data_IF_920489860074
#
_entry.id   IF_920489860074
#
_cell.length_a   1.000
_cell.length_b   1.000
_cell.length_c   1.000
_cell.angle_alpha   90.00
_cell.angle_beta   90.00
_cell.angle_gamma   90.00
#
_symmetry.space_group_name_H-M   'P 1'
#
loop_
_entity.id
_entity.type
_entity.pdbx_description
1 polymer ?
#
# COMPACT_ATOMS: atom_id res chain seq x y z
N UNK A 1 24.71 14.67 19.55
CA UNK A 1 25.04 13.15 19.64
C UNK A 1 24.20 12.71 18.31
N UNK A 2 24.54 12.32 17.38
CA UNK A 2 24.42 11.39 16.50
C UNK A 2 24.19 10.17 16.59
N UNK A 3 22.73 9.71 17.00
CA UNK A 3 22.47 8.28 17.50
C UNK A 3 22.51 7.19 16.41
N UNK A 4 23.66 7.08 15.29
CA UNK A 4 23.82 5.88 14.49
C UNK A 4 23.74 4.76 15.33
N UNK A 5 21.77 4.31 15.14
CA UNK A 5 21.49 2.94 15.09
C UNK A 5 21.59 2.33 13.85
N UNK A 6 22.88 1.78 13.90
CA UNK A 6 23.02 0.64 12.23
C UNK A 6 21.40 -0.01 12.58
N UNK A 7 20.46 -0.35 11.14
CA UNK A 7 19.70 -1.37 11.05
C UNK A 7 20.21 -2.68 10.61
N UNK A 8 21.37 -3.33 11.01
CA UNK A 8 21.76 -4.40 11.48
C UNK A 8 21.92 -5.14 12.94
N UNK A 9 21.96 -3.92 14.15
CA UNK A 9 21.94 -4.34 15.22
C UNK A 9 20.19 -4.60 16.00
N UNK A 10 19.19 -4.15 15.01
CA UNK A 10 17.97 -3.87 15.47
C UNK A 10 16.83 -5.18 14.98
N UNK A 11 17.48 -5.91 13.70
CA UNK A 11 17.18 -7.39 13.57
C UNK A 11 17.62 -8.46 13.58
N UNK A 12 16.77 -9.34 14.31
CA UNK A 12 17.81 -10.81 13.97
C UNK A 12 16.89 -12.09 13.97
N UNK A 13 16.85 -13.02 13.09
CA UNK A 13 15.66 -14.00 12.71
C UNK A 13 15.41 -14.69 13.81
N UNK A 14 16.18 -14.93 14.55
CA UNK A 14 15.75 -16.14 15.57
C UNK A 14 15.28 -15.50 16.84
N UNK A 15 15.20 -14.47 16.96
CA UNK A 15 14.57 -13.23 18.05
C UNK A 15 13.46 -13.48 17.61
N UNK A 16 13.11 -12.91 15.91
CA UNK A 16 12.37 -11.45 16.19
C UNK A 16 11.05 -12.28 14.55
N UNK A 17 11.65 -13.34 14.13
CA UNK A 17 10.67 -14.14 12.86
C UNK A 17 10.35 -15.25 13.95
N UNK A 18 8.64 -15.20 14.34
CA UNK A 18 8.14 -16.43 14.81
C UNK A 18 7.12 -17.81 14.25
N UNK A 19 7.30 -17.24 13.13
CA UNK A 19 6.94 -18.22 11.55
C UNK A 19 6.96 -19.42 11.87
N UNK A 20 6.88 -20.19 10.65
CA UNK A 20 6.86 -21.82 10.66
C UNK A 20 8.14 -21.91 9.57
N UNK A 21 7.91 -21.11 8.93
CA UNK A 21 9.19 -21.14 7.51
C UNK A 21 10.74 -21.36 7.89
N UNK A 22 11.02 -22.13 8.15
CA UNK A 22 12.46 -22.33 8.73
C UNK A 22 13.16 -22.05 7.38
N UNK A 23 12.77 -21.92 6.18
CA UNK A 23 13.53 -21.83 4.78
C UNK A 23 13.30 -20.34 4.70
N UNK A 24 12.67 -19.78 5.23
CA UNK A 24 12.71 -18.19 5.24
C UNK A 24 13.81 -16.96 4.74
N UNK A 25 14.89 -17.12 6.46
CA UNK A 25 16.34 -16.61 6.18
C UNK A 25 17.08 -16.93 5.09
N UNK A 26 17.29 -18.15 4.68
CA UNK A 26 18.42 -18.39 4.08
C UNK A 26 17.95 -18.32 2.58
N UNK A 27 16.70 -17.87 2.47
CA UNK A 27 15.76 -17.79 0.78
C UNK A 27 15.62 -16.16 0.78
N UNK A 28 15.75 -15.47 1.22
CA UNK A 28 15.81 -14.16 1.45
C UNK A 28 16.61 -13.32 0.70
N UNK A 29 16.17 -12.55 -0.37
CA UNK A 29 17.27 -12.32 -1.24
C UNK A 29 17.46 -10.80 -0.71
N UNK A 30 16.70 -9.80 -0.80
CA UNK A 30 16.64 -8.96 -0.09
C UNK A 30 15.54 -8.81 1.65
N UNK A 31 16.25 -8.14 2.31
CA UNK A 31 15.41 -7.70 3.72
C UNK A 31 15.99 -6.16 4.07
N UNK A 32 15.02 -5.27 3.67
CA UNK A 32 15.09 -3.69 4.41
C UNK A 32 14.51 -3.06 5.43
N UNK A 33 14.84 -2.15 5.95
CA UNK A 33 14.33 -1.49 6.74
C UNK A 33 13.10 -1.00 6.03
N UNK A 34 11.99 -0.73 6.39
CA UNK A 34 10.85 0.22 5.76
C UNK A 34 10.55 1.23 6.91
N UNK A 35 8.87 1.79 5.55
CA UNK A 35 8.46 2.88 6.43
C UNK A 35 8.44 3.74 7.27
N UNK A 36 8.61 4.73 8.37
CA UNK A 36 9.37 5.98 8.87
C UNK A 36 10.46 5.96 9.58
N UNK A 37 11.19 4.72 9.59
CA UNK A 37 12.57 4.48 9.62
C UNK A 37 13.38 4.93 8.35
N UNK A 38 12.87 4.18 7.02
CA UNK A 38 13.44 4.57 6.05
C UNK A 38 13.20 5.45 5.69
N UNK A 39 12.28 6.06 6.03
CA UNK A 39 11.59 7.90 4.97
C UNK A 39 12.48 8.62 6.53
N UNK A 40 13.15 8.38 7.23
CA UNK A 40 14.13 9.64 8.09
C UNK A 40 12.47 9.38 8.79
N UNK A 41 11.36 9.81 8.98
CA UNK A 41 10.29 10.29 9.91
C UNK A 41 9.90 9.63 11.21
N UNK A 42 10.66 8.62 11.37
CA UNK A 42 10.39 7.98 12.84
C UNK A 42 10.63 8.83 14.08
N UNK A 43 10.00 8.62 14.87
CA UNK A 43 9.87 9.30 16.54
C UNK A 43 10.23 8.01 17.23
N UNK A 44 10.32 8.76 18.74
CA UNK A 44 10.91 8.02 19.62
C UNK A 44 10.38 6.46 19.86
N UNK A 45 8.90 6.45 19.80
CA UNK A 45 7.82 5.58 19.67
C UNK A 45 7.31 4.72 18.23
N UNK A 46 7.90 4.90 17.34
CA UNK A 46 7.76 4.56 15.98
C UNK A 46 8.60 2.99 15.46
N UNK A 47 7.91 2.16 15.41
CA UNK A 47 7.78 0.78 15.18
C UNK A 47 8.92 0.56 14.08
N UNK A 48 9.38 -0.16 13.94
CA UNK A 48 10.43 -0.98 12.74
C UNK A 48 9.63 -1.76 12.08
N UNK A 49 9.22 -1.56 10.67
CA UNK A 49 9.02 -1.78 9.47
C UNK A 49 9.95 -2.76 8.80
N UNK A 50 9.68 -3.83 8.51
CA UNK A 50 10.47 -4.36 7.91
C UNK A 50 10.11 -4.94 6.53
N UNK A 51 10.51 -4.59 5.53
CA UNK A 51 10.24 -5.92 4.51
C UNK A 51 11.29 -6.51 3.64
N UNK A 52 10.66 -7.32 2.88
CA UNK A 52 11.60 -8.46 2.09
C UNK A 52 11.23 -9.22 0.84
N UNK A 53 12.11 -9.85 0.06
CA UNK A 53 11.78 -10.69 -1.17
C UNK A 53 12.45 -12.18 -0.57
N UNK A 54 11.93 -12.94 -0.80
CA UNK A 54 12.59 -14.23 -0.86
C UNK A 54 11.92 -15.16 -2.37
N UNK A 55 12.93 -15.85 -2.35
CA UNK A 55 12.50 -17.36 -3.47
C UNK A 55 12.28 -18.21 -2.91
N UNK A 56 10.70 -18.95 -2.24
CA UNK A 56 10.83 -20.38 -1.78
C UNK A 56 11.13 -21.48 -2.45
N UNK A 57 11.42 -22.21 -1.61
CA UNK A 57 11.80 -23.82 -2.09
C UNK A 57 11.25 -24.43 -3.71
N UNK A 58 11.97 -25.32 -4.29
CA UNK A 58 11.06 -26.18 -5.65
C UNK A 58 9.92 -26.43 -5.50
N UNK A 59 9.82 -26.74 -4.09
CA UNK A 59 8.57 -27.45 -3.77
C UNK A 59 6.85 -26.69 -4.01
N UNK A 60 7.24 -25.25 -3.70
CA UNK A 60 6.02 -23.86 -3.87
C UNK A 60 6.36 -23.62 -5.06
N UNK A 61 6.82 -24.00 -5.86
CA UNK A 61 6.72 -23.78 -7.74
C UNK A 61 6.19 -25.08 -8.29
N UNK A 62 6.80 -26.26 -8.23
CA UNK A 62 6.51 -27.67 -8.86
C UNK A 62 5.55 -28.53 -8.59
N UNK A 63 5.05 -28.48 -7.42
CA UNK A 63 4.05 -28.68 -6.77
C UNK A 63 2.71 -27.89 -6.52
N UNK A 64 1.50 -29.07 -6.29
CA UNK A 64 -0.14 -28.22 -5.97
C UNK A 64 -0.24 -28.22 -4.58
N UNK A 65 0.89 -28.50 -3.48
CA UNK A 65 -0.27 -28.35 -2.20
C UNK A 65 0.42 -27.50 -1.81
N UNK A 66 1.58 -26.67 -1.94
CA UNK A 66 2.08 -25.97 -1.24
C UNK A 66 2.36 -24.63 -2.07
N UNK A 67 1.49 -23.57 -1.39
CA UNK A 67 2.22 -22.13 -2.12
C UNK A 67 2.41 -20.86 -1.19
N UNK A 68 3.80 -20.39 -1.75
CA UNK A 68 3.65 -19.30 -0.85
C UNK A 68 3.55 -17.98 -1.81
N UNK A 69 3.05 -17.13 -0.77
CA UNK A 69 2.93 -15.71 -1.44
C UNK A 69 3.45 -14.29 -0.71
N UNK A 70 3.73 -14.88 0.49
CA UNK A 70 3.89 -13.91 1.59
C UNK A 70 4.40 -14.22 2.77
N UNK A 71 5.08 -14.25 3.93
CA UNK A 71 5.22 -14.35 5.40
C UNK A 71 5.09 -12.89 5.82
N UNK A 72 4.17 -12.74 6.93
CA UNK A 72 3.67 -11.66 7.57
C UNK A 72 3.87 -12.11 9.08
N UNK A 73 4.42 -10.74 9.81
CA UNK A 73 4.57 -10.72 11.47
C UNK A 73 4.26 -9.45 11.76
N UNK A 74 3.73 -9.51 13.19
CA UNK A 74 3.13 -7.93 14.10
C UNK A 74 4.12 -7.35 14.70
N UNK A 75 5.05 -8.40 14.86
CA UNK A 75 6.04 -7.92 15.91
C UNK A 75 7.85 -8.49 16.01
N UNK A 76 8.29 -7.84 14.92
CA UNK A 76 8.29 -6.48 14.54
C UNK A 76 7.15 -6.91 12.93
N UNK A 77 6.52 -5.61 12.56
CA UNK A 77 5.82 -5.33 11.45
C UNK A 77 6.85 -5.91 10.15
N UNK A 78 6.45 -7.23 9.72
CA UNK A 78 6.74 -7.54 8.63
C UNK A 78 6.69 -7.94 7.35
N UNK A 79 6.99 -7.28 6.35
CA UNK A 79 6.08 -8.55 5.02
C UNK A 79 7.55 -8.92 4.17
N UNK A 80 7.74 -10.01 3.91
CA UNK A 80 8.08 -10.47 2.99
C UNK A 80 7.42 -11.71 1.98
N UNK A 81 7.89 -11.03 0.84
CA UNK A 81 7.64 -11.40 -0.36
C UNK A 81 7.45 -12.23 -1.10
N UNK A 82 7.00 -13.36 -1.62
CA UNK A 82 7.33 -14.07 -3.12
C UNK A 82 8.14 -13.00 -4.00
N UNK A 83 9.27 -13.71 -4.77
CA UNK A 83 9.96 -12.60 -5.90
C UNK A 83 8.85 -12.45 -6.73
N UNK A 84 7.77 -13.48 -7.24
CA UNK A 84 6.84 -13.08 -8.21
C UNK A 84 5.94 -12.45 -8.18
N UNK A 85 5.33 -12.63 -6.69
CA UNK A 85 4.38 -11.48 -5.95
C UNK A 85 5.06 -10.08 -6.29
N UNK A 86 6.35 -9.78 -5.95
CA UNK A 86 6.91 -8.49 -5.83
C UNK A 86 7.05 -7.76 -7.21
N UNK A 87 7.45 -9.01 -8.59
CA UNK A 87 7.38 -8.45 -9.72
C UNK A 87 6.02 -7.95 -10.21
N UNK A 88 4.99 -8.52 -9.75
CA UNK A 88 3.61 -7.96 -10.34
C UNK A 88 3.01 -6.81 -9.62
N UNK A 89 3.59 -6.99 -8.09
CA UNK A 89 3.10 -5.94 -7.86
C UNK A 89 4.24 -4.23 -8.05
N UNK A 90 6.09 -4.50 -8.38
CA UNK A 90 6.28 -3.38 -8.54
C UNK A 90 6.26 -3.08 -10.34
N UNK A 91 5.61 -3.94 -10.94
CA UNK A 91 5.68 -3.58 -12.43
C UNK A 91 4.32 -3.07 -12.18
N UNK A 92 3.28 -2.33 -11.40
CA UNK A 92 2.09 -1.92 -11.44
C UNK A 92 2.43 -0.44 -10.47
N UNK A 93 4.31 -0.03 -10.41
CA UNK A 93 4.62 0.81 -9.56
C UNK A 93 4.28 0.91 -8.41
N UNK A 94 3.74 -0.25 -7.36
CA UNK A 94 2.96 -0.24 -5.79
C UNK A 94 4.13 0.69 -5.10
N UNK A 95 3.66 1.73 -4.32
CA UNK A 95 4.48 2.57 -3.64
C UNK A 95 5.20 1.79 -2.68
N UNK A 96 4.65 1.32 -1.84
CA UNK A 96 4.95 0.08 -0.84
C UNK A 96 6.06 -0.93 -1.54
N UNK A 97 6.13 -1.68 -2.54
CA UNK A 97 7.38 -2.30 -3.04
C UNK A 97 8.34 -2.21 -3.81
N UNK A 98 7.86 -0.52 -4.59
CA UNK A 98 8.73 0.30 -5.39
C UNK A 98 10.19 0.61 -3.93
N UNK A 99 9.61 1.25 -3.24
CA UNK A 99 10.45 1.63 -2.11
C UNK A 99 11.30 0.81 -1.58
N UNK A 100 11.10 -0.49 -1.23
CA UNK A 100 12.22 -1.81 -1.28
C UNK A 100 13.26 -1.30 -1.99
N UNK A 101 13.21 -1.61 -3.02
CA UNK A 101 14.19 -1.22 -3.88
C UNK A 101 15.70 -0.15 -3.93
N UNK A 102 14.70 1.19 -3.52
CA UNK A 102 15.31 2.62 -3.06
C UNK A 102 15.66 2.86 -1.62
N UNK A 103 15.65 1.73 -0.96
CA UNK A 103 16.48 2.08 0.58
C UNK A 103 17.33 2.69 0.56
N UNK A 104 18.38 2.90 1.58
CA UNK A 104 19.50 3.53 1.67
C UNK A 104 20.50 2.49 1.88
N UNK A 105 21.64 2.75 1.76
CA UNK A 105 22.41 0.89 1.97
C UNK A 105 22.58 0.91 3.10
N UNK A 106 22.55 1.61 4.15
CA UNK A 106 22.49 1.67 5.51
C UNK A 106 20.82 1.01 6.14
N UNK A 107 19.95 1.02 5.63
CA UNK A 107 18.62 0.21 6.02
C UNK A 107 18.46 -1.12 5.38
N UNK A 108 19.64 -1.84 4.61
CA UNK A 108 19.95 -3.13 4.24
C UNK A 108 20.62 -4.19 4.83
N UNK A 109 19.10 -4.90 5.83
CA UNK A 109 19.47 -5.79 7.00
C UNK A 109 20.01 -6.90 6.18
N UNK A 110 19.76 -7.55 5.04
CA UNK A 110 20.37 -8.61 4.46
C UNK A 110 20.25 -8.45 3.10
N UNK A 111 21.00 -9.14 2.18
CA UNK A 111 21.44 -9.00 0.32
C UNK A 111 21.81 -10.09 0.00
N UNK A 112 21.51 -10.64 -1.21
CA UNK A 112 22.53 -11.78 -1.80
C UNK A 112 22.56 -11.17 -3.25
N UNK A 113 23.14 -12.11 -3.69
CA UNK A 113 23.83 -11.45 -5.83
C UNK A 113 22.37 -11.05 -6.11
N UNK A 114 21.09 -11.81 -6.00
CA UNK A 114 19.54 -11.30 -6.37
C UNK A 114 19.10 -9.69 -5.82
N UNK A 115 19.42 -9.84 -4.71
CA UNK A 115 19.50 -8.98 -3.70
C UNK A 115 19.91 -7.34 -4.32
N UNK A 116 21.09 -7.78 -4.86
CA UNK A 116 22.17 -6.89 -5.62
C UNK A 116 21.65 -6.26 -6.70
N UNK A 117 20.88 -7.76 -7.54
CA UNK A 117 20.61 -7.42 -9.09
C UNK A 117 19.15 -6.36 -9.00
N UNK A 118 18.54 -6.99 -8.22
CA UNK A 118 16.84 -6.09 -8.51
C UNK A 118 17.16 -4.56 -7.95
N UNK A 119 18.22 -4.08 -6.87
CA UNK A 119 18.97 -2.97 -6.85
C UNK A 119 19.25 -2.22 -7.87
N UNK A 120 19.80 -3.12 -8.93
CA UNK A 120 21.04 -2.49 -9.77
C UNK A 120 19.49 -2.40 -10.61
N UNK A 121 18.93 -3.22 -11.26
CA UNK A 121 18.07 -2.79 -12.15
C UNK A 121 16.48 -2.35 -11.69
N UNK A 122 16.36 -1.83 -10.89
CA UNK A 122 15.34 -0.91 -9.99
C UNK A 122 14.48 -0.18 -10.93
N UNK A 123 15.54 0.80 -11.96
CA UNK A 123 14.83 1.74 -12.63
C UNK A 123 13.87 0.99 -13.47
N UNK A 124 13.80 -0.13 -13.89
CA UNK A 124 13.38 -0.90 -15.23
C UNK A 124 11.88 -0.90 -14.25
N UNK A 125 11.51 -0.88 -13.14
CA UNK A 125 10.22 -0.89 -12.30
C UNK A 125 9.36 0.78 -13.08
N UNK A 126 10.09 1.40 -12.71
CA UNK A 126 10.15 2.49 -12.58
C UNK A 126 8.65 3.24 -14.35
N UNK A 127 7.75 3.58 -14.52
CA UNK A 127 6.85 4.16 -15.36
C UNK A 127 5.90 4.80 -15.12
N UNK A 128 5.45 5.85 -16.18
CA UNK A 128 4.05 6.63 -16.08
C UNK A 128 3.09 6.22 -14.92
N UNK A 129 3.06 4.87 -14.98
CA UNK A 129 1.71 4.54 -13.79
C UNK A 129 1.76 4.42 -12.42
N UNK A 130 3.39 4.94 -12.43
CA UNK A 130 3.34 5.90 -10.80
C UNK A 130 2.66 7.37 -10.75
N UNK A 131 2.14 7.71 -11.42
CA UNK A 131 0.99 9.23 -11.69
C UNK A 131 -0.75 8.41 -10.98
N UNK A 132 -0.41 7.10 -11.11
CA UNK A 132 -2.14 6.57 -11.21
C UNK A 132 -2.00 5.73 -9.38
N UNK A 133 -0.99 4.98 -9.32
CA UNK A 133 -0.28 3.99 -8.16
C UNK A 133 0.03 4.96 -6.54
N UNK A 134 0.58 6.47 -6.95
CA UNK A 134 1.45 6.81 -5.90
C UNK A 134 -0.15 8.03 -5.54
N UNK A 135 -0.39 8.43 -6.40
CA UNK A 135 -1.55 9.72 -6.44
C UNK A 135 -2.99 8.60 -6.22
N UNK A 136 -2.88 7.48 -6.38
CA UNK A 136 -4.09 6.35 -5.95
C UNK A 136 -3.94 6.44 -4.45
N UNK A 137 -3.01 6.03 -3.97
CA UNK A 137 -2.00 6.09 -2.54
C UNK A 137 -2.59 7.56 -1.51
N UNK A 138 -1.94 8.74 -2.10
CA UNK A 138 -2.50 9.82 -1.92
C UNK A 138 -4.44 10.01 -1.59
N UNK A 139 -4.62 9.92 -2.42
CA UNK A 139 -6.34 10.25 -2.33
C UNK A 139 -6.71 9.53 -1.75
N UNK A 140 -6.45 8.05 -1.20
CA UNK A 140 -6.68 7.13 0.31
C UNK A 140 -6.88 7.91 0.92
N UNK A 141 -5.39 8.25 1.09
CA UNK A 141 -5.25 8.94 2.56
C UNK A 141 -5.82 10.51 2.84
N UNK A 142 -6.41 11.21 1.85
CA UNK A 142 -6.75 12.67 1.41
C UNK A 142 -8.65 12.36 1.91
N UNK A 143 -8.76 11.44 1.53
CA UNK A 143 -10.23 10.50 1.96
C UNK A 143 -10.53 9.98 3.43
N UNK A 144 -9.65 9.26 3.62
CA UNK A 144 -9.55 8.88 5.49
C UNK A 144 -9.08 10.59 6.00
N UNK A 145 -8.76 11.24 6.19
CA UNK A 145 -8.46 12.42 6.27
C UNK A 145 -10.01 13.42 6.47
N UNK A 146 -10.64 13.47 4.95
CA UNK A 146 -11.68 13.92 5.07
C UNK A 146 -13.28 13.09 5.20
N UNK A 147 -12.98 11.40 5.74
CA UNK A 147 -13.90 10.85 6.47
C UNK A 147 -13.61 11.02 7.90
N UNK A 148 -12.22 11.06 8.36
CA UNK A 148 -12.39 11.48 9.67
C UNK A 148 -12.51 12.47 10.37
N UNK A 149 -12.24 13.89 9.19
CA UNK A 149 -13.02 14.43 10.20
C UNK A 149 -13.92 15.21 9.96
N UNK A 150 -15.19 14.62 9.26
CA UNK A 150 -16.43 13.95 8.93
C UNK A 150 -17.23 13.61 10.51
N UNK A 151 -16.67 12.63 10.55
CA UNK A 151 -16.82 11.58 11.89
C UNK A 151 -16.33 12.99 13.57
N UNK A 152 -15.46 13.29 13.31
CA UNK A 152 -15.22 14.22 14.36
C UNK A 152 -15.94 15.53 14.97
N UNK A 153 -16.85 16.06 13.81
CA UNK A 153 -17.90 17.37 13.45
C UNK A 153 -19.22 16.50 13.73
N UNK A 154 -19.50 15.50 13.07
CA UNK A 154 -21.21 15.12 12.77
C UNK A 154 -20.66 13.76 13.27
N UNK A 155 -20.48 13.27 14.54
CA UNK A 155 -20.65 11.50 14.28
C UNK A 155 -21.65 10.57 14.33
N UNK A 156 -21.76 9.52 13.79
CA UNK A 156 -22.92 9.06 13.88
C UNK A 156 -23.61 8.60 14.97
N UNK A 157 -24.94 8.97 15.32
CA UNK A 157 -25.26 9.04 16.35
C UNK A 157 -25.97 7.24 16.88
N UNK A 158 -26.34 6.61 15.99
CA UNK A 158 -27.13 5.51 16.12
C UNK A 158 -26.52 4.79 14.72
N UNK A 159 -27.13 3.42 14.88
CA UNK A 159 -26.70 1.97 14.00
C UNK A 159 -28.21 2.55 12.73
N UNK A 160 -27.92 2.95 11.45
CA UNK A 160 -29.03 3.12 10.27
C UNK A 160 -30.03 1.94 10.37
N UNK A 161 -31.34 2.80 10.51
CA UNK A 161 -32.42 1.76 10.14
C UNK A 161 -33.14 1.96 8.89
N UNK A 162 -34.08 0.83 8.36
CA UNK A 162 -33.83 0.76 7.21
C UNK A 162 -35.64 1.97 6.66
N UNK A 163 -36.62 2.09 7.79
CA UNK A 163 -37.35 3.10 8.26
C UNK A 163 -36.51 3.96 8.00
N UNK A 164 -35.60 4.68 8.43
CA UNK A 164 -35.15 6.22 8.02
C UNK A 164 -35.17 6.24 6.16
N UNK A 165 -34.60 5.24 5.55
CA UNK A 165 -34.76 5.68 4.13
C UNK A 165 -35.67 4.96 3.24
N UNK A 166 -37.05 5.21 3.73
CA UNK A 166 -38.76 4.28 3.78
C UNK A 166 -38.63 3.30 2.87
N UNK A 167 -37.82 2.52 3.78
CA UNK A 167 -37.48 1.08 3.19
C UNK A 167 -38.57 -0.11 4.15
N UNK A 168 -39.20 -0.87 3.25
CA UNK A 168 -39.96 -2.26 4.27
C UNK A 168 -38.65 -2.78 5.25
N UNK A 169 -39.08 -3.20 6.32
CA UNK A 169 -38.12 -4.42 7.37
C UNK A 169 -37.84 -5.42 6.33
N UNK A 170 -38.09 -5.98 5.27
CA UNK A 170 -37.73 -7.00 3.88
C UNK A 170 -37.08 -6.61 2.86
N UNK A 171 -35.84 -6.73 2.21
CA UNK A 171 -35.55 -5.81 0.84
C UNK A 171 -36.53 -6.36 0.14
N UNK A 172 -37.20 -5.11 -1.00
CA UNK A 172 -38.39 -5.16 -2.23
C UNK A 172 -37.08 -5.67 -3.44
N UNK A 173 -35.91 -5.58 -3.42
CA UNK A 173 -34.76 -5.42 -4.31
C UNK A 173 -34.02 -7.16 -4.28
N UNK A 174 -34.03 -7.94 -5.00
CA UNK A 174 -33.41 -9.30 -4.94
C UNK A 174 -32.24 -8.99 -5.18
N UNK A 175 -30.68 -9.34 -3.88
CA UNK A 175 -29.92 -9.69 -4.58
C UNK A 175 -29.06 -9.41 -5.99
N UNK A 176 -29.62 -10.32 -6.42
CA UNK A 176 -28.97 -10.31 -7.94
C UNK A 176 -29.43 -9.02 -9.00
N UNK A 177 -30.73 -9.17 -8.95
CA UNK A 177 -31.10 -7.29 -9.09
C UNK A 177 -30.59 -5.89 -9.25
N UNK A 178 -29.81 -6.01 -7.44
CA UNK A 178 -29.00 -5.34 -6.87
C UNK A 178 -27.81 -5.55 -7.69
N UNK A 179 -26.97 -6.56 -7.86
CA UNK A 179 -25.69 -6.82 -8.04
C UNK A 179 -25.87 -6.58 -10.00
N UNK A 180 -26.84 -6.89 -10.79
CA UNK A 180 -26.83 -6.17 -11.68
C UNK A 180 -26.80 -5.40 -12.02
N UNK A 181 -27.97 -4.22 -11.75
CA UNK A 181 -27.51 -2.75 -11.93
C UNK A 181 -26.17 -2.26 -11.00
N UNK A 182 -25.51 -2.49 -9.70
CA UNK A 182 -24.84 -2.08 -9.44
C UNK A 182 -23.07 -2.53 -10.81
N UNK A 183 -23.57 -3.49 -11.23
CA UNK A 183 -22.48 -3.87 -12.57
C UNK A 183 -22.95 -2.75 -13.52
N UNK A 184 -23.95 -2.76 -14.05
CA UNK A 184 -24.54 -1.86 -14.93
C UNK A 184 -23.94 0.11 -14.58
N UNK A 185 -23.87 0.38 -13.56
CA UNK A 185 -22.89 1.26 -13.04
C UNK A 185 -21.57 1.43 -13.13
N UNK A 186 -21.00 0.28 -12.30
CA UNK A 186 -19.65 0.12 -12.74
C UNK A 186 -19.73 0.27 -14.06
N UNK A 187 -19.72 -0.23 -14.90
CA UNK A 187 -19.49 0.22 -16.80
C UNK A 187 -20.10 1.73 -17.08
N UNK A 188 -20.50 1.79 -16.52
CA UNK A 188 -20.76 2.96 -16.93
C UNK A 188 -22.19 3.37 -17.86
N UNK A 189 -22.70 1.93 -17.85
CA UNK A 189 -23.93 1.44 -18.83
C UNK A 189 -25.11 1.69 -18.56
N UNK A 190 -25.49 1.90 -17.62
CA UNK A 190 -27.15 2.02 -16.85
C UNK A 190 -27.75 2.99 -17.47
N UNK A 191 -27.93 4.13 -18.03
CA UNK A 191 -28.43 4.55 -18.69
C UNK A 191 -29.23 4.21 -19.72
N UNK A 192 -28.62 3.59 -20.35
CA UNK A 192 -29.34 2.48 -21.47
C UNK A 192 -29.98 1.31 -21.13
N UNK A 193 -29.83 0.88 -19.94
CA UNK A 193 -30.98 -0.09 -18.91
C UNK A 193 -31.45 0.08 -18.10
N UNK A 194 -32.21 1.50 -17.43
CA UNK A 194 -32.65 2.18 -17.03
C UNK A 194 -34.56 1.72 -17.37
N UNK A 195 -34.98 1.64 -18.44
CA UNK A 195 -36.04 0.92 -18.88
C UNK A 195 -36.06 -0.29 -18.80
N UNK A 196 -35.23 -0.86 -18.49
CA UNK A 196 -35.54 -2.51 -18.41
C UNK A 196 -35.65 -3.18 -16.86
N UNK A 197 -35.30 -2.48 -15.61
CA UNK A 197 -35.64 -2.15 -14.71
C UNK A 197 -37.19 -1.62 -14.06
N UNK A 198 -37.48 -0.42 -14.96
CA UNK A 198 -38.54 0.21 -14.57
C UNK A 198 -38.07 1.29 -13.46
N UNK A 199 -39.23 2.46 -13.43
CA UNK A 199 -38.63 3.54 -12.32
C UNK A 199 -39.24 3.49 -10.99
N UNK A 200 -39.56 2.26 -10.68
CA UNK A 200 -40.08 1.90 -9.10
C UNK A 200 -39.22 0.76 -8.63
N UNK A 201 -38.06 0.27 -9.20
CA UNK A 201 -37.01 -1.06 -9.21
C UNK A 201 -36.08 -0.07 -9.09
N UNK A 202 -35.95 0.81 -9.99
CA UNK A 202 -34.45 2.02 -9.74
C UNK A 202 -34.79 2.97 -8.49
N UNK A 203 -36.09 3.42 -8.26
CA UNK A 203 -36.11 3.92 -6.85
C UNK A 203 -35.50 3.36 -5.17
N UNK A 204 -36.33 2.06 -5.88
CA UNK A 204 -36.26 1.25 -4.67
C UNK A 204 -34.37 0.95 -4.40
N UNK A 205 -33.51 0.63 -5.92
CA UNK A 205 -32.84 0.14 -5.50
C UNK A 205 -31.72 1.50 -5.18
N UNK A 206 -32.27 2.95 -5.57
CA UNK A 206 -31.33 3.77 -4.86
C UNK A 206 -31.24 4.02 -3.24
N UNK A 207 -32.89 3.92 -2.69
CA UNK A 207 -32.52 3.39 -1.26
C UNK A 207 -31.93 2.47 -0.30
N UNK A 208 -32.16 1.13 -1.17
CA UNK A 208 -31.67 0.04 -0.64
C UNK A 208 -29.94 0.45 -0.73
N UNK A 209 -29.39 0.75 -1.70
CA UNK A 209 -28.16 1.44 -1.82
C UNK A 209 -27.71 2.12 -0.73
N UNK A 210 -28.21 3.79 -0.58
CA UNK A 210 -28.01 4.53 0.56
C UNK A 210 -28.06 4.00 1.91
N UNK A 211 -29.11 2.64 2.08
CA UNK A 211 -29.23 2.59 3.62
C UNK A 211 -27.92 1.32 4.17
N UNK A 212 -27.72 0.54 2.52
CA UNK A 212 -26.40 -0.22 2.63
C UNK A 212 -24.80 0.83 2.66
N UNK A 213 -24.78 1.98 2.16
CA UNK A 213 -23.86 2.73 2.53
C UNK A 213 -23.88 3.22 3.73
N UNK A 214 -24.66 3.93 4.41
CA UNK A 214 -24.85 4.28 5.80
C UNK A 214 -24.79 3.31 6.75
N UNK A 215 -25.07 1.44 6.36
CA UNK A 215 -24.75 0.77 7.51
C UNK A 215 -23.38 0.15 7.27
N UNK A 216 -22.66 0.41 6.11
CA UNK A 216 -21.14 0.48 5.88
C UNK A 216 -20.69 1.52 6.43
N UNK A 217 -20.92 3.17 6.38
CA UNK A 217 -20.58 3.90 7.22
C UNK A 217 -20.25 4.05 8.77
N UNK A 218 -21.32 3.17 9.12
CA UNK A 218 -21.59 2.99 10.65
C UNK A 218 -20.79 1.98 11.28
N UNK A 219 -20.47 1.01 10.34
CA UNK A 219 -19.38 -0.16 10.71
C UNK A 219 -18.39 0.07 10.80
N UNK A 220 -17.51 1.27 9.26
CA UNK A 220 -16.15 1.97 9.57
C UNK A 220 -15.95 3.03 10.60
N UNK A 221 -16.94 3.56 10.87
CA UNK A 221 -16.99 4.08 12.19
C UNK A 221 -16.96 4.15 13.69
N UNK A 222 -17.72 3.16 13.75
CA UNK A 222 -17.19 1.97 15.12
C UNK A 222 -15.85 1.19 14.67
N UNK A 223 -15.79 0.66 14.13
CA UNK A 223 -14.09 0.34 13.60
C UNK A 223 -12.89 1.28 14.11
N UNK A 224 -13.39 2.31 13.08
CA UNK A 224 -12.22 3.81 13.50
C UNK A 224 -12.40 4.07 15.18
N UNK A 225 -13.22 4.11 15.75
CA UNK A 225 -13.30 4.93 17.03
C UNK A 225 -13.15 3.75 17.79
N UNK A 226 -12.54 1.91 17.90
CA UNK A 226 -12.42 1.22 18.92
C UNK A 226 -10.77 1.30 19.02
N UNK A 227 -10.40 1.37 17.39
CA UNK A 227 -9.17 0.94 17.03
C UNK A 227 -8.40 2.67 16.97
N UNK A 228 -8.71 3.64 17.72
CA UNK A 228 -7.66 4.76 17.41
C UNK A 228 -7.29 5.07 18.49
N UNK A 229 -6.00 5.11 18.05
CA UNK A 229 -4.75 5.74 18.11
C UNK A 229 -4.46 6.63 19.29
N UNK A 230 -4.85 6.96 20.70
CA UNK A 230 -4.63 7.51 22.38
C UNK A 230 -4.15 9.06 21.43
N UNK A 231 -2.82 9.05 21.23
CA UNK A 231 -1.86 9.87 20.53
C UNK A 231 -2.48 10.70 19.47
N UNK A 232 -2.44 9.96 18.54
CA UNK A 232 -3.51 10.38 17.38
C UNK A 232 -4.88 11.16 17.46
N UNK A 233 -5.87 10.59 18.49
CA UNK A 233 -7.03 11.29 18.46
C UNK A 233 -6.39 12.77 19.22
N UNK A 234 -5.63 12.92 20.57
CA UNK A 234 -4.84 14.60 20.93
C UNK A 234 -4.51 15.52 19.44
N UNK A 235 -3.82 14.65 18.44
CA UNK A 235 -3.47 15.72 17.47
C UNK A 235 -4.94 16.33 16.87
N UNK A 236 -5.81 14.93 16.49
CA UNK A 236 -6.46 14.92 15.32
C UNK A 236 -7.88 16.27 16.17
N UNK A 237 -7.86 15.89 17.47
CA UNK A 237 -8.38 16.90 18.96
C UNK A 237 -8.11 18.56 18.60
N UNK A 238 -6.58 18.73 18.47
CA UNK A 238 -5.97 20.00 18.48
C UNK A 238 -6.29 20.59 17.25
N UNK A 239 -5.76 19.89 15.57
CA UNK A 239 -5.78 20.40 14.59
C UNK A 239 -6.89 20.16 13.97
N UNK A 240 -8.21 19.73 14.21
CA UNK A 240 -9.37 19.32 13.90
C UNK A 240 -9.26 18.46 12.55
N UNK A 241 -8.22 17.34 12.23
CA UNK A 241 -7.84 16.17 11.32
C UNK A 241 -6.75 15.54 11.52
N UNK A 242 -6.42 14.48 10.98
CA UNK A 242 -5.26 13.27 10.99
C UNK A 242 -3.93 13.99 10.00
N UNK A 243 -3.12 14.86 10.60
CA UNK A 243 -1.80 15.50 10.55
C UNK A 243 -0.91 14.26 10.11
N UNK A 244 -1.13 12.69 10.73
CA UNK A 244 -0.16 11.74 10.09
C UNK A 244 -0.95 11.36 8.74
N UNK A 245 -1.77 11.34 8.31
CA UNK A 245 -2.27 11.39 7.04
C UNK A 245 -1.99 12.04 5.97
N UNK A 246 -1.69 13.26 6.79
CA UNK A 246 -1.68 14.87 5.84
C UNK A 246 0.07 14.42 5.59
N UNK A 247 0.66 13.92 6.31
CA UNK A 247 2.24 13.76 6.13
C UNK A 247 2.61 12.45 5.00
N UNK A 248 1.83 11.84 5.01
CA UNK A 248 1.61 10.77 4.34
C UNK A 248 1.48 10.70 3.00
N UNK A 249 0.32 11.84 2.61
CA UNK A 249 -0.18 12.34 1.23
C UNK A 249 1.00 13.13 0.89
N UNK A 250 1.24 13.94 1.53
CA UNK A 250 2.46 15.18 1.01
C UNK A 250 3.51 14.08 0.38
N UNK A 251 4.06 13.22 0.96
CA UNK A 251 5.13 12.65 1.12
C UNK A 251 5.19 11.91 -0.28
N UNK A 252 3.82 10.78 -0.51
CA UNK A 252 3.55 10.03 -1.85
C UNK A 252 3.47 11.05 -2.83
N UNK A 253 2.67 12.27 -2.92
CA UNK A 253 2.66 13.08 -3.69
C UNK A 253 4.34 13.74 -4.31
N UNK A 254 5.26 14.26 -3.07
CA UNK A 254 6.43 14.34 -3.75
C UNK A 254 6.87 13.60 -4.47
N UNK A 255 6.85 12.05 -3.72
CA UNK A 255 7.71 11.04 -4.63
C UNK A 255 7.48 10.47 -6.15
N UNK A 256 6.09 10.70 -6.34
CA UNK A 256 5.63 10.56 -7.74
C UNK A 256 5.97 11.15 -8.35
N UNK A 257 5.77 12.83 -8.08
CA UNK A 257 6.73 14.09 -8.83
C UNK A 257 8.06 14.04 -9.08
N UNK A 258 8.95 12.94 -8.55
CA UNK A 258 10.54 12.80 -8.39
C UNK A 258 10.41 11.69 -9.43
N UNK A 259 9.83 10.67 -9.33
CA UNK A 259 9.64 9.95 -10.66
C UNK A 259 9.07 10.09 -11.74
N UNK A 260 7.95 11.16 -11.54
CA UNK A 260 7.74 11.46 -13.38
C UNK A 260 8.89 12.62 -13.63
N UNK A 261 9.47 13.01 -12.88
CA UNK A 261 10.56 14.38 -13.33
C UNK A 261 11.79 13.37 -13.64
N UNK A 262 12.12 12.72 -12.67
CA UNK A 262 13.62 12.71 -12.22
C UNK A 262 14.06 11.40 -12.70
N UNK A 263 13.06 10.35 -12.79
CA UNK A 263 12.93 8.82 -12.45
C UNK A 263 13.88 7.94 -11.90
N UNK A 264 13.74 9.00 -10.56
CA UNK A 264 14.08 8.25 -9.51
C UNK A 264 12.97 8.07 -8.18
N UNK A 265 13.27 7.65 -7.19
CA UNK A 265 12.59 7.65 -5.27
C UNK A 265 13.57 8.37 -4.88
N UNK A 266 13.08 8.92 -3.90
CA UNK A 266 14.21 9.36 -2.54
C UNK A 266 12.75 8.95 -1.60
N UNK A 267 13.39 7.70 -0.79
CA UNK A 267 12.89 6.93 0.01
C UNK A 267 13.20 8.08 1.39
N UNK A 268 14.31 8.21 1.61
CA UNK A 268 14.89 9.08 3.04
C UNK A 268 14.87 10.58 2.66
N UNK A 269 13.55 10.91 2.83
CA UNK A 269 13.11 12.31 2.85
C UNK A 269 14.21 13.61 3.16
N UNK A 270 14.63 14.38 2.21
CA UNK A 270 15.49 15.59 2.54
C UNK A 270 14.61 16.59 3.11
N UNK A 271 13.39 16.67 2.90
CA UNK A 271 12.13 17.62 3.56
C UNK A 271 11.44 16.94 5.02
N UNK A 272 12.23 16.55 5.54
CA UNK A 272 12.11 15.91 6.74
C UNK A 272 11.76 16.61 7.81
N UNK A 273 12.41 17.67 7.89
CA UNK A 273 11.29 19.00 8.51
C UNK A 273 10.52 18.93 8.54
N UNK A 274 9.75 19.45 7.70
CA UNK A 274 8.52 20.00 7.03
C UNK A 274 7.64 19.06 7.19
N UNK A 275 7.99 17.83 6.63
CA UNK A 275 6.88 16.62 7.19
C UNK A 275 6.69 16.31 8.16
N UNK A 276 7.63 16.32 9.26
CA UNK A 276 7.71 16.30 10.62
C UNK A 276 6.62 17.49 11.04
N UNK A 277 6.91 18.77 11.06
CA UNK A 277 6.16 19.93 11.08
C UNK A 277 4.70 19.39 10.53
N UNK A 278 4.63 19.03 9.30
CA UNK A 278 2.70 19.21 8.80
C UNK A 278 2.24 18.23 9.89
N UNK A 279 3.12 16.97 10.34
CA UNK A 279 2.49 15.72 11.19
C UNK A 279 2.05 16.48 12.67
N UNK A 280 2.89 17.31 12.80
CA UNK A 280 2.39 18.20 14.28
C UNK A 280 1.76 19.25 14.02
N UNK A 281 0.82 19.49 12.61
CA UNK A 281 -0.12 20.24 12.89
C UNK A 281 0.37 21.40 11.91
N UNK A 282 1.46 22.07 11.58
CA UNK A 282 1.50 23.23 10.59
C UNK A 282 0.86 23.34 9.40
N UNK A 283 0.13 22.82 9.33
CA UNK A 283 -0.88 23.22 8.06
C UNK A 283 -2.28 23.03 8.40
N UNK A 284 -2.82 24.15 8.18
CA UNK A 284 -4.45 24.09 8.23
C UNK A 284 -4.75 22.60 6.71
N UNK A 285 -5.69 22.75 7.40
CA UNK A 285 -7.20 21.87 6.39
C UNK A 285 -7.23 21.97 5.29
N UNK A 286 -7.88 22.97 4.93
CA UNK A 286 -8.11 23.92 3.38
C UNK A 286 -6.76 24.00 2.64
N UNK A 287 -5.70 24.34 3.32
CA UNK A 287 -4.38 24.78 2.80
C UNK A 287 -3.86 23.33 2.14
N UNK A 288 -3.90 21.97 2.91
CA UNK A 288 -3.90 20.65 2.25
C UNK A 288 -4.65 20.24 1.78
N UNK A 289 -5.77 20.67 1.28
CA UNK A 289 -6.78 20.08 0.52
C UNK A 289 -6.87 20.74 -0.68
N UNK A 290 -6.43 22.62 -0.75
CA UNK A 290 -6.07 23.17 -2.40
C UNK A 290 -5.02 22.83 -2.26
N UNK A 291 -3.48 22.28 -1.82
CA UNK A 291 -2.49 22.00 -2.53
C UNK A 291 -2.48 20.28 -2.93
N UNK A 292 -3.47 19.76 -2.40
CA UNK A 292 -3.15 18.58 -2.77
C UNK A 292 -4.10 18.54 -4.22
N UNK A 293 -5.32 18.95 -4.22
CA UNK A 293 -5.67 19.04 -5.34
C UNK A 293 -4.68 19.84 -6.75
N UNK A 294 -4.01 20.99 -6.45
CA UNK A 294 -2.96 21.58 -6.97
C UNK A 294 -1.79 20.43 -7.58
N UNK A 295 -1.63 19.44 -6.89
CA UNK A 295 -0.44 18.49 -7.12
C UNK A 295 -0.73 17.57 -7.64
N UNK A 296 -2.39 17.04 -7.79
CA UNK A 296 -2.84 16.04 -8.54
C UNK A 296 -3.02 16.79 -10.06
N UNK A 297 -3.38 17.65 -10.26
CA UNK A 297 -3.22 18.64 -11.43
C UNK A 297 -2.00 18.50 -12.14
N UNK A 298 -1.24 19.35 -11.53
CA UNK A 298 0.72 19.33 -11.84
C UNK A 298 0.87 18.00 -12.02
N UNK A 299 0.93 16.56 -11.28
CA UNK A 299 1.36 15.14 -11.82
C UNK A 299 0.53 14.87 -13.12
N UNK A 300 -0.96 15.14 -13.63
CA UNK A 300 -1.72 14.86 -14.49
C UNK A 300 -0.77 15.69 -15.88
N UNK A 301 -0.31 16.29 -15.72
CA UNK A 301 0.47 17.12 -16.55
C UNK A 301 2.03 16.78 -16.74
N UNK A 302 2.88 16.54 -15.67
CA UNK A 302 4.11 16.12 -15.78
C UNK A 302 3.94 14.42 -16.21
N UNK A 303 3.12 13.31 -16.33
CA UNK A 303 2.70 12.21 -16.75
C UNK A 303 2.75 12.23 -18.35
N UNK A 304 2.34 13.50 -18.77
CA UNK A 304 2.49 13.20 -20.31
C UNK A 304 3.64 14.34 -20.97
N UNK A 305 4.86 14.76 -20.27
CA UNK A 305 6.08 14.96 -20.28
C UNK A 305 6.96 14.15 -19.92
N UNK A 306 7.12 13.25 -19.04
CA UNK A 306 8.12 12.83 -18.30
C UNK A 306 8.46 11.23 -19.35
N UNK A 307 9.76 11.55 -19.41
CA UNK A 307 10.67 10.34 -20.01
C UNK A 307 10.24 8.74 -20.02
N UNK A 308 9.81 8.77 -19.13
CA UNK A 308 9.35 7.62 -18.68
C UNK A 308 8.45 6.77 -19.48
N UNK A 309 8.28 5.49 -19.81
CA UNK A 309 7.78 4.43 -20.71
C UNK A 309 6.38 4.53 -19.74
N UNK A 310 5.61 4.88 -20.59
CA UNK A 310 3.91 4.65 -20.23
C UNK A 310 3.74 2.98 -19.07
N UNK A 311 4.26 1.85 -19.40
CA UNK A 311 4.30 1.13 -18.92
C UNK A 311 6.07 0.25 -18.73
N UNK A 312 6.28 -0.95 -18.17
CA UNK A 312 7.47 -1.24 -18.12
C UNK A 312 7.44 -2.55 -19.21
N UNK A 313 8.53 -3.14 -19.43
CA UNK A 313 8.71 -3.70 -20.20
C UNK A 313 8.03 -4.99 -19.45
N UNK A 314 7.08 -5.81 -19.69
CA UNK A 314 7.02 -7.06 -18.62
C UNK A 314 7.76 -8.10 -18.93
N UNK A 315 7.77 -8.17 -20.42
CA UNK A 315 8.46 -9.28 -21.02
C UNK A 315 10.09 -9.61 -20.64
N UNK A 316 10.34 -8.32 -20.53
CA UNK A 316 11.91 -8.06 -20.07
C UNK A 316 11.73 -8.55 -18.92
N UNK A 317 11.29 -8.13 -17.77
CA UNK A 317 10.98 -8.03 -16.23
C UNK A 317 10.61 -9.49 -15.67
N UNK A 318 9.56 -10.10 -16.43
CA UNK A 318 9.44 -11.80 -16.75
C UNK A 318 10.80 -12.80 -16.77
N UNK A 319 11.22 -12.17 -18.34
CA UNK A 319 12.69 -12.74 -18.12
C UNK A 319 13.46 -12.72 -16.93
N UNK A 320 14.03 -11.64 -16.16
CA UNK A 320 14.67 -11.46 -15.82
C UNK A 320 14.22 -12.40 -14.15
N UNK A 321 13.16 -12.47 -13.78
CA UNK A 321 12.75 -12.82 -12.68
C UNK A 321 12.80 -14.20 -12.81
N UNK A 322 12.04 -15.31 -14.27
CA UNK A 322 12.81 -16.54 -14.12
C UNK A 322 14.00 -17.04 -14.64
N UNK A 323 14.88 -15.95 -14.58
CA UNK A 323 16.29 -16.23 -14.75
C UNK A 323 17.10 -16.44 -13.49
N UNK A 324 16.42 -15.16 -12.88
CA UNK A 324 17.12 -15.62 -11.08
C UNK A 324 16.17 -16.66 -10.59
N UNK A 325 15.17 -16.82 -10.83
CA UNK A 325 14.15 -17.97 -10.01
C UNK A 325 14.96 -19.08 -10.42
N UNK A 326 15.60 -19.93 -11.88
CA UNK A 326 16.43 -20.98 -12.39
C UNK A 326 17.14 -20.85 -11.57
N UNK A 327 18.24 -19.54 -11.55
CA UNK A 327 19.62 -20.33 -11.55
C UNK A 327 19.59 -20.17 -9.96
N UNK A 328 18.87 -19.70 -8.87
CA UNK A 328 18.38 -19.77 -7.23
C UNK A 328 17.95 -21.37 -7.13
N UNK A 329 17.18 -21.76 -7.88
CA UNK A 329 17.32 -23.40 -7.58
C UNK A 329 17.83 -24.45 -8.07
N UNK A 330 18.90 -23.86 -9.38
CA UNK A 330 20.04 -25.01 -9.86
C UNK A 330 21.20 -24.93 -8.75
N UNK A 331 21.67 -23.60 -8.30
CA UNK A 331 22.55 -22.93 -6.83
C UNK A 331 21.67 -23.89 -5.82
N UNK A 332 21.05 -23.95 -5.43
CA UNK A 332 20.35 -24.46 -3.88
C UNK A 332 20.27 -26.10 -4.08
N UNK A 333 20.03 -26.47 -5.47
CA UNK A 333 20.07 -28.07 -5.43
C UNK A 333 21.52 -28.59 -6.02
N UNK A 334 22.48 -27.93 -5.99
CA UNK A 334 23.74 -28.22 -6.25
C UNK A 334 24.64 -28.45 -4.49
N UNK A 335 23.98 -27.50 -3.76
CA UNK A 335 24.40 -27.17 -2.22
C UNK A 335 23.83 -28.47 -1.62
N UNK A 336 23.10 -28.97 -1.70
CA UNK A 336 21.79 -30.23 -1.18
C UNK A 336 23.44 -31.48 -1.55
N UNK A 337 23.36 -31.66 -3.24
CA UNK A 337 24.45 -33.21 -3.55
C UNK A 337 25.67 -32.87 -2.67
N UNK A 338 26.50 -31.88 -2.21
CA UNK A 338 27.44 -31.91 -2.15
C UNK A 338 27.44 -32.16 -0.43
N UNK A 339 26.21 -32.26 0.03
CA UNK A 339 26.35 -32.39 1.78
C UNK A 339 25.61 -33.86 2.33
N UNK A 340 25.45 -34.48 1.32
CA UNK A 340 24.85 -36.00 1.38
C UNK A 340 25.97 -36.65 0.87
N UNK A 341 27.37 -36.30 0.48
CA UNK A 341 28.69 -37.12 0.58
C UNK A 341 29.66 -37.17 1.41
N UNK A 342 29.24 -36.07 2.54
CA UNK A 342 29.66 -35.88 3.64
C UNK A 342 29.55 -37.26 4.87
#
# INVERSE_FOLDING_TARGET
>A
MTMTNKPMETFNWSRDYRGNLKWLEANTCLLVVHGSHAYGLNTETSDIDIKGIAIPPKEYFLGFMQRFEQAESKNPDMAIYDIRKFFQLAVDCNPNIIEILWGADDDVIQSNWIGEDLRTFKAQFLSQKARHTFAGYAHAQLKRIKTHKKWLLNPPSHKPERAEFSLPETSIVSKDIMGAIQNLEDKGTIGAHEEEFGPMVMQAYQKERAYHNALREWSQYLNWKANRNPARAEIEAAFGYDCKHAMHLIRLMRMCREILTESNVVVKRPDREELLAIRNGAWEYDKLVEWAEAQDAEMAELAKTSTLRHSPDRNYLDGLCKSWVEEWLFRSSVKQVDRHDD
#
